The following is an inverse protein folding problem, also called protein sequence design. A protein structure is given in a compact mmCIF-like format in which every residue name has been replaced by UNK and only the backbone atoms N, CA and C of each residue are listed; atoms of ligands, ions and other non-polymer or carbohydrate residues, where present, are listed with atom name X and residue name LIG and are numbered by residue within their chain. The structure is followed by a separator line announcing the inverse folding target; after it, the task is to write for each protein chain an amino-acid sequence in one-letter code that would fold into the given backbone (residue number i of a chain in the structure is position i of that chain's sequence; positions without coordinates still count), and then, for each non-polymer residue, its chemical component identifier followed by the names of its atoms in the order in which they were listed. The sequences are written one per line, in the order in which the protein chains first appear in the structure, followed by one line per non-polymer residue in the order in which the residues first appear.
data_IF_781821158127
#
_entry.id   IF_781821158127
#
_cell.length_a   1.000
_cell.length_b   1.000
_cell.length_c   1.000
_cell.angle_alpha   90.00
_cell.angle_beta   90.00
_cell.angle_gamma   90.00
#
_symmetry.space_group_name_H-M   'P 1'
#
loop_
_entity.id
_entity.type
_entity.pdbx_description
1 polymer ?
#
# COMPACT_ATOMS: atom_id res chain seq x y z
N UNK A 1 -7.74 -11.48 -21.24
CA UNK A 1 -7.93 -10.55 -22.10
C UNK A 1 -9.29 -9.04 -21.94
N UNK A 2 -10.03 -9.79 -21.07
CA UNK A 2 -10.64 -8.66 -20.39
C UNK A 2 -10.49 -7.62 -19.34
N UNK A 3 -9.78 -8.14 -18.00
CA UNK A 3 -8.87 -7.65 -17.02
C UNK A 3 -8.10 -6.34 -17.95
N UNK A 4 -7.11 -6.53 -18.86
CA UNK A 4 -6.38 -6.30 -19.37
C UNK A 4 -7.20 -4.43 -20.40
N UNK A 5 -8.00 -5.10 -21.02
CA UNK A 5 -9.12 -4.22 -21.43
C UNK A 5 -9.55 -2.59 -20.71
N UNK A 6 -9.34 -2.52 -19.66
CA UNK A 6 -9.99 -2.36 -18.40
C UNK A 6 -8.85 -1.04 -18.39
N UNK A 7 -7.43 -0.71 -19.28
CA UNK A 7 -6.26 -0.68 -18.25
C UNK A 7 -6.41 1.23 -18.54
N UNK A 8 -6.83 1.55 -19.79
CA UNK A 8 -6.73 2.78 -20.63
C UNK A 8 -8.21 3.79 -19.72
N UNK A 9 -9.51 3.02 -19.15
CA UNK A 9 -9.81 3.53 -17.58
C UNK A 9 -9.55 3.83 -16.93
N UNK A 10 -8.30 3.80 -16.30
CA UNK A 10 -7.76 3.93 -14.97
C UNK A 10 -7.12 5.03 -14.99
N UNK A 11 -7.09 6.21 -14.06
CA UNK A 11 -6.95 7.46 -14.05
C UNK A 11 -5.39 7.31 -13.80
N UNK A 12 -3.90 7.68 -14.58
CA UNK A 12 -2.97 7.47 -14.05
C UNK A 12 -2.51 8.21 -12.28
N UNK A 13 -3.29 9.30 -12.06
CA UNK A 13 -3.24 9.75 -11.00
C UNK A 13 -3.80 8.73 -9.40
N UNK A 14 -4.22 8.10 -9.86
CA UNK A 14 -5.47 7.22 -9.26
C UNK A 14 -3.73 5.69 -8.45
N UNK A 15 -3.27 6.22 -9.75
CA UNK A 15 -1.79 4.96 -9.76
C UNK A 15 -2.38 3.33 -9.56
N UNK A 16 -3.67 3.19 -10.43
CA UNK A 16 -4.10 1.80 -10.18
C UNK A 16 -3.31 0.75 -10.54
N UNK A 17 -3.34 -0.29 -10.37
CA UNK A 17 -2.58 -1.98 -10.96
C UNK A 17 -2.89 -2.80 -10.39
N UNK A 18 -3.20 -3.91 -11.53
CA UNK A 18 -4.06 -4.96 -11.11
C UNK A 18 -2.90 -6.25 -11.74
N UNK A 19 -2.62 -7.41 -10.69
CA UNK A 19 -1.60 -8.21 -11.15
C UNK A 19 -2.41 -9.45 -11.00
N UNK A 20 -2.71 -9.99 -12.00
CA UNK A 20 -3.20 -11.49 -11.98
C UNK A 20 -2.51 -12.53 -11.92
N UNK A 21 -2.61 -13.60 -11.54
CA UNK A 21 -1.69 -15.11 -12.06
C UNK A 21 -3.06 -15.97 -12.33
N UNK A 22 -2.66 -17.04 -12.58
CA UNK A 22 -3.62 -18.14 -12.75
C UNK A 22 -2.68 -19.34 -12.25
N UNK A 23 -3.06 -19.63 -10.96
CA UNK A 23 -2.59 -20.58 -9.65
C UNK A 23 -3.12 -22.11 -10.35
N UNK A 24 -4.14 -22.13 -11.43
CA UNK A 24 -4.68 -23.40 -11.97
C UNK A 24 -4.89 -23.36 -12.83
N UNK A 25 -4.53 -23.81 -14.20
CA UNK A 25 -4.82 -23.56 -15.40
C UNK A 25 -5.07 -24.55 -16.04
N UNK A 26 -5.26 -26.16 -15.80
CA UNK A 26 -5.59 -27.01 -16.15
C UNK A 26 -4.24 -28.35 -15.91
N UNK A 27 -5.06 -29.97 -16.67
CA UNK A 27 -3.77 -30.96 -16.03
C UNK A 27 -3.28 -31.47 -16.97
N UNK A 28 -3.83 -31.87 -17.99
CA UNK A 28 -3.85 -31.86 -19.64
C UNK A 28 -3.45 -30.97 -20.76
N UNK A 29 -2.89 -31.60 -21.79
CA UNK A 29 -3.00 -30.96 -22.90
C UNK A 29 -3.99 -30.96 -24.12
N UNK A 30 -4.50 -32.16 -23.47
CA UNK A 30 -5.78 -32.63 -24.70
C UNK A 30 -6.78 -32.74 -23.66
N UNK A 31 -6.94 -32.27 -22.72
CA UNK A 31 -8.40 -32.59 -21.75
C UNK A 31 -9.06 -30.77 -21.63
N UNK A 32 -10.51 -30.62 -21.86
CA UNK A 32 -10.72 -29.22 -21.42
C UNK A 32 -10.79 -29.43 -19.68
N UNK A 33 -9.91 -28.12 -19.40
CA UNK A 33 -10.00 -27.92 -18.15
C UNK A 33 -11.72 -27.77 -16.77
N UNK A 34 -12.07 -28.87 -16.40
CA UNK A 34 -13.08 -28.31 -15.51
C UNK A 34 -12.94 -27.43 -14.66
N UNK A 35 -11.51 -27.14 -14.02
CA UNK A 35 -11.43 -26.28 -12.66
C UNK A 35 -10.41 -25.35 -12.86
N UNK A 36 -10.49 -23.89 -13.36
CA UNK A 36 -9.62 -22.68 -13.17
C UNK A 36 -9.59 -21.99 -12.18
N UNK A 37 -8.12 -21.51 -11.72
CA UNK A 37 -8.09 -20.58 -10.48
C UNK A 37 -6.80 -19.79 -10.81
N UNK A 38 -7.66 -18.38 -10.21
CA UNK A 38 -6.73 -16.93 -10.61
C UNK A 38 -6.50 -16.55 -9.15
N UNK A 39 -5.74 -15.73 -8.65
CA UNK A 39 -5.50 -14.64 -7.74
C UNK A 39 -5.07 -13.50 -8.26
N UNK A 40 -5.53 -12.43 -7.73
CA UNK A 40 -5.57 -11.34 -8.47
C UNK A 40 -5.30 -10.24 -7.41
N UNK A 41 -4.15 -9.15 -7.62
CA UNK A 41 -4.18 -8.08 -6.72
C UNK A 41 -4.45 -6.75 -7.31
N UNK A 42 -5.58 -5.94 -6.58
CA UNK A 42 -5.79 -4.70 -7.40
C UNK A 42 -5.45 -3.60 -6.48
N UNK A 43 -4.65 -2.44 -6.32
CA UNK A 43 -4.14 -1.81 -5.87
C UNK A 43 -4.48 -0.17 -6.08
N UNK A 44 -5.01 0.60 -5.63
CA UNK A 44 -5.09 2.26 -5.98
C UNK A 44 -4.10 3.02 -4.81
N UNK A 45 -4.06 4.45 -4.95
CA UNK A 45 -3.68 5.25 -4.18
C UNK A 45 -4.67 5.64 -3.08
N UNK A 46 -5.70 5.49 -3.54
CA UNK A 46 -7.32 5.94 -2.99
C UNK A 46 -8.39 4.44 -2.67
N UNK A 47 -9.42 4.76 -1.77
CA UNK A 47 -9.95 3.56 -1.41
C UNK A 47 -11.40 3.49 -2.92
N UNK A 48 -11.46 4.58 -3.20
CA UNK A 48 -12.98 5.11 -4.07
C UNK A 48 -12.29 4.38 -5.80
N UNK A 49 -10.98 4.64 -5.77
CA UNK A 49 -10.31 4.23 -7.30
C UNK A 49 -10.07 2.66 -6.57
N UNK A 50 -9.57 2.08 -6.25
CA UNK A 50 -9.51 0.63 -5.25
C UNK A 50 -11.12 0.34 -5.57
N UNK A 51 -12.20 -0.04 -5.05
CA UNK A 51 -13.30 -0.59 -5.18
C UNK A 51 -14.02 -0.23 -6.52
N UNK A 52 -13.59 0.90 -7.49
CA UNK A 52 -13.86 0.91 -8.74
C UNK A 52 -13.21 0.09 -9.75
N UNK A 53 -12.13 -0.03 -9.44
CA UNK A 53 -11.08 -0.97 -10.50
C UNK A 53 -11.11 -2.70 -9.91
N UNK A 54 -11.55 -2.56 -8.83
CA UNK A 54 -12.09 -4.23 -8.56
C UNK A 54 -13.20 -4.30 -8.93
N UNK A 55 -14.30 -4.06 -8.92
CA UNK A 55 -15.59 -3.83 -9.89
C UNK A 55 -15.74 -4.00 -11.61
N UNK A 56 -14.58 -3.28 -11.55
CA UNK A 56 -14.21 -3.43 -13.64
C UNK A 56 -13.38 -4.96 -13.65
N UNK A 57 -12.51 -5.16 -12.35
CA UNK A 57 -11.71 -6.73 -12.70
C UNK A 57 -12.53 -7.77 -12.93
N UNK A 58 -13.79 -7.45 -11.36
CA UNK A 58 -14.97 -8.40 -11.16
C UNK A 58 -15.93 -9.06 -12.06
N UNK A 59 -16.19 -8.24 -12.77
CA UNK A 59 -17.05 -7.75 -13.74
C UNK A 59 -16.35 -8.36 -15.20
N UNK A 60 -15.21 -8.36 -15.22
CA UNK A 60 -15.00 -8.39 -16.85
C UNK A 60 -14.41 -10.28 -16.51
N UNK A 61 -14.37 -10.71 -15.31
CA UNK A 61 -13.92 -12.10 -14.38
C UNK A 61 -15.46 -12.58 -15.02
N UNK A 62 -16.52 -12.34 -14.31
CA UNK A 62 -18.16 -12.62 -14.62
C UNK A 62 -18.38 -12.69 -16.28
N UNK A 63 -17.86 -11.61 -17.21
CA UNK A 63 -18.15 -11.19 -18.33
C UNK A 63 -17.81 -12.75 -18.94
N UNK A 64 -16.14 -13.21 -18.42
CA UNK A 64 -15.31 -13.82 -19.47
C UNK A 64 -16.01 -15.22 -18.71
N UNK A 65 -16.92 -15.51 -17.58
CA UNK A 65 -17.48 -17.31 -17.28
C UNK A 65 -18.63 -17.17 -17.98
N UNK A 66 -19.44 -16.22 -18.42
CA UNK A 66 -20.77 -15.95 -18.73
C UNK A 66 -20.54 -16.03 -20.52
N UNK A 67 -19.32 -15.76 -21.09
CA UNK A 67 -19.18 -16.20 -22.66
C UNK A 67 -19.10 -17.48 -22.86
N UNK A 68 -17.83 -18.37 -22.09
CA UNK A 68 -17.58 -19.62 -22.11
C UNK A 68 -19.13 -20.78 -21.25
N UNK A 69 -20.01 -20.11 -20.96
CA UNK A 69 -21.17 -20.65 -19.99
C UNK A 69 -20.55 -21.80 -18.78
N UNK A 70 -19.51 -20.69 -18.15
CA UNK A 70 -18.76 -21.62 -16.89
C UNK A 70 -19.65 -20.92 -15.51
N UNK A 71 -19.68 -21.53 -14.30
CA UNK A 71 -19.68 -20.73 -13.19
C UNK A 71 -18.22 -20.35 -12.80
N UNK A 72 -18.81 -18.80 -12.00
CA UNK A 72 -17.43 -18.22 -11.13
C UNK A 72 -17.69 -18.47 -9.76
N UNK A 73 -16.72 -18.14 -9.04
CA UNK A 73 -17.09 -17.67 -7.64
C UNK A 73 -15.72 -16.75 -7.24
N UNK A 74 -16.26 -15.30 -7.00
CA UNK A 74 -14.76 -14.63 -6.57
C UNK A 74 -15.06 -14.34 -5.40
N UNK A 75 -13.88 -14.00 -4.42
CA UNK A 75 -14.00 -14.03 -3.11
C UNK A 75 -13.09 -13.34 -2.91
N UNK A 76 -13.20 -11.53 -2.32
CA UNK A 76 -13.23 -10.88 -2.34
C UNK A 76 -12.31 -10.65 -0.85
N UNK A 77 -10.96 -10.31 -0.79
CA UNK A 77 -10.10 -10.20 0.78
C UNK A 77 -9.26 -9.23 1.26
N UNK A 78 -9.41 -8.38 2.68
CA UNK A 78 -8.40 -7.82 2.86
C UNK A 78 -7.16 -7.74 2.18
N UNK A 79 -7.08 -6.46 1.80
CA UNK A 79 -5.52 -6.05 1.03
C UNK A 79 -4.97 -4.84 2.18
N UNK A 80 -4.32 -3.97 1.54
CA UNK A 80 -3.92 -3.23 2.52
C UNK A 80 -4.29 -1.71 2.45
N UNK A 81 -4.93 -0.85 3.51
CA UNK A 81 -4.79 0.35 3.16
C UNK A 81 -3.99 1.53 2.21
N UNK A 82 -4.60 2.41 1.28
CA UNK A 82 -3.66 3.79 0.86
C UNK A 82 -2.62 3.64 2.06
N UNK A 83 -1.40 4.38 1.56
CA UNK A 83 -0.74 4.70 3.01
C UNK A 83 -0.76 6.15 3.02
N UNK A 84 -1.52 6.68 3.93
CA UNK A 84 -1.57 7.90 5.25
C UNK A 84 -0.07 8.42 5.71
N UNK A 85 0.58 9.42 5.36
CA UNK A 85 1.75 9.75 5.92
C UNK A 85 1.41 10.90 6.57
N UNK A 86 1.45 10.96 8.05
CA UNK A 86 1.39 12.26 8.63
C UNK A 86 1.81 13.19 8.19
N UNK A 87 1.68 14.58 8.05
CA UNK A 87 2.30 15.76 7.41
C UNK A 87 3.34 16.60 7.99
N UNK A 88 3.26 16.54 9.40
CA UNK A 88 3.86 17.48 10.55
C UNK A 88 5.04 16.30 10.95
N UNK A 89 4.43 15.01 11.07
CA UNK A 89 5.69 14.31 11.80
C UNK A 89 6.72 13.78 10.17
N UNK A 90 6.59 13.75 8.95
CA UNK A 90 7.31 13.79 7.72
C UNK A 90 8.30 15.15 7.85
N UNK A 91 6.98 16.05 8.28
CA UNK A 91 8.68 17.58 7.83
C UNK A 91 9.14 17.25 9.09
N UNK A 92 8.99 16.59 10.36
CA UNK A 92 10.10 16.69 11.40
C UNK A 92 11.14 15.75 11.45
N UNK A 93 10.62 14.73 10.76
CA UNK A 93 11.98 13.49 9.82
C UNK A 93 13.00 14.35 9.14
N UNK A 94 12.00 14.65 7.65
CA UNK A 94 12.93 16.00 6.95
C UNK A 94 13.61 16.66 7.55
N UNK A 95 13.37 17.32 8.58
CA UNK A 95 14.44 18.43 8.67
C UNK A 95 15.19 17.54 9.46
N UNK A 96 15.28 16.66 10.65
CA UNK A 96 16.03 15.71 11.18
C UNK A 96 17.01 15.37 10.19
N UNK A 97 16.74 14.36 9.15
CA UNK A 97 17.61 14.58 7.99
C UNK A 97 18.76 15.26 7.49
N UNK A 98 17.69 15.94 7.26
CA UNK A 98 18.73 17.44 6.51
C UNK A 98 19.79 17.81 7.23
N UNK A 99 19.52 17.76 8.60
CA UNK A 99 20.64 18.61 9.50
C UNK A 99 21.48 17.45 10.01
N UNK A 100 21.03 16.37 9.77
CA UNK A 100 22.30 15.21 9.51
C UNK A 100 22.54 14.11 8.90
N UNK A 101 22.35 14.51 7.41
CA UNK A 101 22.71 14.38 6.30
C UNK A 101 23.14 15.12 5.33
N UNK A 102 22.62 16.18 5.38
CA UNK A 102 22.48 17.59 4.11
C UNK A 102 21.30 17.61 3.73
N UNK A 103 20.98 19.21 3.18
CA UNK A 103 19.18 18.92 2.33
C UNK A 103 19.34 18.31 1.09
N UNK A 104 20.45 18.46 0.64
CA UNK A 104 20.15 18.02 -0.91
C UNK A 104 20.70 16.02 -0.78
N UNK A 105 20.47 15.37 0.52
CA UNK A 105 20.26 14.12 -0.06
C UNK A 105 18.74 13.71 0.85
N UNK A 106 17.56 14.54 1.05
CA UNK A 106 16.62 14.78 1.53
C UNK A 106 15.66 14.56 0.70
N UNK A 107 14.91 14.11 0.29
CA UNK A 107 13.83 14.17 -0.61
C UNK A 107 12.54 13.99 -0.18
N UNK A 108 11.29 14.57 -0.50
CA UNK A 108 10.19 14.82 0.19
C UNK A 108 9.13 14.68 -1.06
N UNK A 109 8.31 14.27 -0.58
CA UNK A 109 6.60 13.82 -1.73
C UNK A 109 7.16 13.18 -2.80
N UNK A 110 7.72 12.19 -2.88
CA UNK A 110 7.81 11.22 -4.04
C UNK A 110 6.64 10.10 -3.76
N UNK A 111 5.96 9.64 -4.84
CA UNK A 111 5.20 8.69 -4.59
C UNK A 111 5.74 7.44 -4.50
N UNK A 112 5.04 6.38 -3.81
CA UNK A 112 5.68 5.79 -2.84
C UNK A 112 4.96 4.11 -3.93
N UNK A 113 5.95 3.64 -4.34
CA UNK A 113 5.18 2.67 -5.40
C UNK A 113 5.10 1.21 -4.35
N UNK A 114 5.39 1.17 -3.58
CA UNK A 114 5.06 -0.32 -3.05
C UNK A 114 3.78 -0.16 -2.27
N UNK A 115 3.45 -1.46 -1.61
CA UNK A 115 2.13 -1.79 -0.51
C UNK A 115 2.60 -2.53 0.75
N UNK A 116 2.08 -1.76 1.68
CA UNK A 116 2.42 -2.28 3.22
C UNK A 116 1.16 -2.17 4.21
N UNK A 117 1.03 -2.95 5.40
CA UNK A 117 0.42 -2.74 6.82
C UNK A 117 0.13 -1.87 7.16
N UNK A 118 1.55 -0.60 7.25
CA UNK A 118 1.71 0.56 7.72
C UNK A 118 0.53 1.29 6.68
N UNK A 119 -0.39 1.54 5.77
CA UNK A 119 -1.57 1.94 5.20
C UNK A 119 -2.75 1.74 6.48
N UNK A 120 -2.84 0.74 7.53
CA UNK A 120 -4.15 0.06 7.66
C UNK A 120 -3.42 0.82 9.37
N UNK A 121 -1.97 1.08 9.52
CA UNK A 121 -2.01 1.96 10.80
C UNK A 121 -2.24 3.14 10.28
N UNK A 122 -1.75 3.98 9.35
CA UNK A 122 -2.16 5.10 8.70
C UNK A 122 -3.51 5.47 8.92
N UNK A 123 -4.38 4.68 8.75
CA UNK A 123 -5.60 4.73 8.77
C UNK A 123 -5.92 5.17 10.27
N UNK A 124 -5.59 4.31 11.04
CA UNK A 124 -6.02 4.03 12.40
C UNK A 124 -5.37 5.40 13.62
N UNK A 125 -4.01 5.82 13.33
CA UNK A 125 -3.44 6.61 14.07
C UNK A 125 -2.08 7.31 12.93
N UNK A 126 -1.77 8.65 13.42
CA UNK A 126 -0.68 8.99 12.66
C UNK A 126 0.60 8.03 12.25
N UNK A 127 0.91 8.08 11.16
CA UNK A 127 2.34 7.14 11.20
C UNK A 127 2.96 8.08 9.99
N UNK A 128 4.11 7.62 9.85
CA UNK A 128 4.84 7.53 9.13
C UNK A 128 6.12 6.50 8.52
N UNK A 129 6.25 6.45 7.37
CA UNK A 129 6.97 5.50 6.82
C UNK A 129 8.07 6.28 5.39
N UNK A 130 9.24 6.88 6.26
CA UNK A 130 10.33 7.35 5.80
C UNK A 130 11.15 5.46 5.21
N UNK A 131 11.89 6.12 3.62
CA UNK A 131 12.88 5.34 3.24
C UNK A 131 14.53 5.51 3.81
N UNK A 132 15.28 4.93 4.00
CA UNK A 132 16.45 5.64 4.02
C UNK A 132 17.55 4.47 2.97
N UNK A 133 18.64 4.99 2.61
CA UNK A 133 19.66 4.51 1.99
C UNK A 133 20.76 3.16 2.45
N UNK A 134 21.67 3.20 1.74
CA UNK A 134 22.25 1.92 2.23
C UNK A 134 22.30 0.65 1.86
N UNK A 135 21.20 0.35 1.06
CA UNK A 135 21.16 -1.01 0.13
C UNK A 135 21.39 -0.87 -1.46
N UNK A 136 22.11 -1.97 -1.80
CA UNK A 136 22.11 -1.69 -3.71
C UNK A 136 21.56 -2.94 -3.86
N UNK A 137 21.69 -3.13 -4.82
CA UNK A 137 20.65 -3.84 -5.83
C UNK A 137 18.92 -3.34 -5.75
N UNK A 138 17.63 -4.38 -6.39
CA UNK A 138 16.70 -3.85 -6.49
C UNK A 138 16.04 -4.66 -5.31
N UNK A 139 15.25 -3.51 -4.78
CA UNK A 139 13.82 -4.60 -3.82
C UNK A 139 13.38 -6.01 -4.26
N UNK A 140 13.49 -7.01 -3.68
CA UNK A 140 12.77 -8.23 -4.14
C UNK A 140 13.32 -8.66 -5.03
N UNK A 141 14.91 -8.18 -5.37
CA UNK A 141 15.96 -9.16 -6.30
C UNK A 141 16.84 -10.06 -5.44
N UNK A 142 17.38 -10.88 -6.15
CA UNK A 142 18.39 -11.91 -5.50
C UNK A 142 19.61 -11.48 -4.55
N UNK A 143 19.94 -10.07 -5.32
CA UNK A 143 21.16 -8.82 -5.33
C UNK A 143 21.01 -8.00 -4.30
N UNK A 144 19.63 -7.82 -3.47
CA UNK A 144 19.23 -6.61 -2.88
C UNK A 144 20.21 -7.31 -1.53
N UNK A 145 20.88 -6.23 -0.80
CA UNK A 145 21.67 -6.31 0.54
C UNK A 145 22.31 -5.36 0.38
N UNK A 146 22.36 -5.05 2.18
CA UNK A 146 23.07 -4.06 2.65
C UNK A 146 24.37 -3.51 2.17
N UNK A 147 24.47 -2.45 1.83
CA UNK A 147 25.87 -1.79 1.28
C UNK A 147 26.33 -0.96 2.29
N UNK A 148 25.76 -0.57 3.16
CA UNK A 148 26.23 0.77 3.91
C UNK A 148 25.34 0.45 5.23
N UNK A 149 26.53 -0.38 6.18
CA UNK A 149 25.67 -0.27 7.47
C UNK A 149 25.42 0.87 8.59
N UNK A 150 26.15 1.97 7.54
CA UNK A 150 25.68 3.20 9.06
C UNK A 150 24.07 4.01 8.53
N UNK A 151 24.42 3.90 7.38
CA UNK A 151 23.14 4.04 6.91
C UNK A 151 21.99 3.12 6.84
N UNK A 152 22.50 2.22 6.84
CA UNK A 152 21.24 0.97 6.73
C UNK A 152 20.14 0.68 8.28
N UNK A 153 21.27 0.93 9.18
CA UNK A 153 21.32 0.78 10.34
C UNK A 153 21.01 1.85 11.42
N UNK A 154 22.42 2.37 11.57
CA UNK A 154 22.33 3.67 12.56
C UNK A 154 21.79 5.06 12.09
N UNK A 155 22.08 5.42 10.90
CA UNK A 155 21.38 6.74 10.20
C UNK A 155 19.71 6.55 10.89
N UNK A 156 18.85 5.39 10.38
CA UNK A 156 17.18 5.48 10.66
C UNK A 156 17.30 5.62 12.05
N UNK A 157 18.25 4.90 13.17
CA UNK A 157 17.78 4.92 14.33
C UNK A 157 17.72 6.27 14.80
N UNK A 158 18.88 6.88 14.36
CA UNK A 158 19.39 8.45 14.75
C UNK A 158 17.83 9.35 14.97
N UNK A 159 18.01 9.14 13.19
CA UNK A 159 16.65 9.94 12.99
C UNK A 159 15.03 9.40 13.55
N UNK A 160 15.00 8.53 13.87
CA UNK A 160 13.26 7.75 14.77
C UNK A 160 13.52 8.44 16.49
N UNK A 161 14.79 8.43 16.85
CA UNK A 161 14.97 8.96 18.07
C UNK A 161 15.40 10.50 18.36
N UNK A 162 15.72 11.52 17.41
CA UNK A 162 15.55 13.02 17.29
C UNK A 162 14.13 13.03 16.75
N UNK A 163 13.34 12.14 16.01
CA UNK A 163 11.88 12.92 15.84
C UNK A 163 11.28 12.42 17.14
N UNK A 164 11.68 11.61 17.77
CA UNK A 164 11.12 11.52 19.33
C UNK A 164 11.14 12.61 19.99
N UNK A 165 12.32 13.29 20.45
CA UNK A 165 12.82 14.18 20.76
C UNK A 165 12.01 15.41 20.20
N UNK A 166 11.87 15.34 19.44
CA UNK A 166 11.19 16.39 18.90
C UNK A 166 9.89 16.85 19.00
N UNK A 167 8.86 15.68 19.08
CA UNK A 167 7.42 15.03 19.60
C UNK A 167 7.22 15.46 21.18
N UNK A 168 8.01 15.18 21.72
CA UNK A 168 8.28 14.99 23.02
C UNK A 168 8.68 16.05 24.15
N UNK A 169 9.88 17.00 23.64
CA UNK A 169 10.16 17.60 23.86
C UNK A 169 9.06 19.54 23.93
N UNK A 170 9.46 20.23 25.04
CA UNK A 170 8.22 21.05 25.32
C UNK A 170 6.89 20.94 25.58
N UNK A 171 6.69 19.92 26.58
CA UNK A 171 5.68 19.39 27.40
C UNK A 171 4.46 19.27 25.63
N UNK A 172 5.23 18.81 25.11
CA UNK A 172 5.13 17.69 23.91
C UNK A 172 3.93 18.27 22.64
N UNK A 173 4.39 19.58 22.28
CA UNK A 173 3.46 20.31 21.80
C UNK A 173 3.28 19.74 20.36
N UNK A 174 4.51 19.74 19.64
CA UNK A 174 4.44 18.69 18.37
C UNK A 174 3.51 17.51 18.39
N UNK A 175 3.45 16.70 19.65
CA UNK A 175 3.16 15.12 19.31
C UNK A 175 1.32 15.48 19.73
N UNK A 176 1.03 16.43 20.44
CA UNK A 176 -0.01 17.38 20.44
C UNK A 176 -0.97 17.59 19.04
N UNK A 177 -0.17 18.50 18.75
CA UNK A 177 -0.59 19.28 16.87
C UNK A 177 -0.66 17.77 15.90
N UNK A 178 0.39 16.57 16.24
CA UNK A 178 -0.16 15.64 15.05
C UNK A 178 -0.78 14.72 15.93
N UNK A 179 -1.52 14.31 16.93
CA UNK A 179 -2.74 13.84 17.42
C UNK A 179 -4.30 14.75 16.90
N UNK A 180 -4.05 15.79 16.96
CA UNK A 180 -4.92 16.51 16.69
C UNK A 180 -5.14 16.67 14.36
N UNK A 181 -4.37 16.21 14.25
CA UNK A 181 -4.68 16.51 12.61
C UNK A 181 -4.63 15.04 12.23
N UNK A 182 -4.79 14.22 12.81
CA UNK A 182 -5.24 12.95 12.66
C UNK A 182 -5.67 11.87 13.75
N UNK A 183 -7.18 12.33 14.05
CA UNK A 183 -7.75 11.62 15.30
C UNK A 183 -7.84 9.94 15.41
N UNK A 184 -7.24 9.79 16.30
CA UNK A 184 -7.41 8.06 16.76
C UNK A 184 -8.22 7.31 16.50
N UNK A 185 -8.37 6.22 15.42
CA UNK A 185 -10.10 5.26 15.00
C UNK A 185 -9.55 4.24 16.24
N UNK A 186 -11.10 3.79 16.34
CA UNK A 186 -11.38 2.49 16.88
C UNK A 186 -10.75 1.45 16.11
N UNK A 187 -10.98 0.13 16.84
CA UNK A 187 -10.72 -1.11 15.79
C UNK A 187 -12.41 -1.62 15.61
N UNK A 188 -13.01 -0.73 15.87
CA UNK A 188 -14.73 -0.94 15.24
C UNK A 188 -14.61 -0.36 14.15
N UNK A 189 -13.97 1.09 13.98
CA UNK A 189 -14.43 2.01 13.04
C UNK A 189 -13.52 1.52 12.16
N UNK A 190 -12.01 0.73 12.48
CA UNK A 190 -11.42 0.57 11.13
C UNK A 190 -12.24 -0.69 10.61
N UNK A 191 -13.10 -2.11 11.25
CA UNK A 191 -14.02 -3.24 10.97
C UNK A 191 -15.04 -2.82 9.98
N UNK A 192 -15.45 -1.62 10.49
CA UNK A 192 -16.44 -1.08 9.52
C UNK A 192 -15.83 -0.60 8.39
N UNK A 193 -14.63 -0.10 8.05
CA UNK A 193 -14.03 0.40 6.88
C UNK A 193 -13.99 -0.48 5.73
N UNK A 194 -13.55 -1.58 6.22
CA UNK A 194 -13.12 -2.79 5.57
C UNK A 194 -14.19 -3.17 4.96
N UNK A 195 -15.38 -3.53 5.72
CA UNK A 195 -16.75 -3.74 5.50
C UNK A 195 -17.53 -3.68 4.48
N UNK A 196 -17.40 -2.20 4.41
CA UNK A 196 -17.70 -0.78 3.61
C UNK A 196 -16.96 -1.07 2.38
N UNK A 197 -15.55 -1.23 2.29
CA UNK A 197 -15.02 -1.19 1.58
C UNK A 197 -15.01 -3.13 0.15
N UNK A 198 -15.21 -3.77 1.01
CA UNK A 198 -15.57 -5.00 0.61
C UNK A 198 -16.97 -5.44 0.43
N UNK A 199 -18.05 -4.14 0.85
CA UNK A 199 -19.76 -4.52 0.32
C UNK A 199 -19.90 -5.86 1.18
N UNK A 200 -19.53 -5.69 2.25
CA UNK A 200 -19.88 -7.03 3.13
C UNK A 200 -21.22 -6.59 3.71
N UNK A 201 -22.22 -7.42 3.63
CA UNK A 201 -23.86 -6.57 3.59
C UNK A 201 -24.00 -7.40 4.97
N UNK A 202 -24.35 -7.09 6.48
CA UNK A 202 -24.91 -8.17 7.71
C UNK A 202 -26.04 -8.49 6.83
#
# INVERSE_FOLDING_TARGET
MCINAQRETFKDQDSVRVHPIITKGGDLVNTVPADVRMESFVRANNIEALQNANKKVNRAIEGASYAIGTEVKIDDMIGYMPLLQNKQMSKLFAENAAYLLGKDKVYTDIPFAGSTDMGDLGYVIPVIQPTISGFTGNAHSKDFTVSDPEYAYIIPAKLMAMTIIDLLTNNAEEAEKVKQSHPRKTIQQYKNKWDDILEIKE
#
